data_IF_418829091926
#
_entry.id   IF_418829091926
#
_cell.length_a   1.000
_cell.length_b   1.000
_cell.length_c   1.000
_cell.angle_alpha   90.00
_cell.angle_beta   90.00
_cell.angle_gamma   90.00
#
_symmetry.space_group_name_H-M   'P 1'
#
loop_
_entity.id
_entity.type
_entity.pdbx_description
1 polymer ?
#
# COMPACT_ATOMS: atom_id res chain seq x y z
N UNK A 1 -27.94 -21.85 0.07
CA UNK A 1 -29.62 -21.06 -0.27
C UNK A 1 -29.48 -19.46 -0.22
N UNK A 2 -29.07 -18.94 -1.30
CA UNK A 2 -28.91 -17.82 -1.98
C UNK A 2 -29.93 -16.41 -1.36
N UNK A 3 -29.44 -15.29 -0.89
CA UNK A 3 -30.52 -14.72 -0.03
C UNK A 3 -31.35 -13.78 -1.33
N UNK A 4 -32.51 -13.39 -1.19
CA UNK A 4 -33.20 -13.11 -2.19
C UNK A 4 -32.96 -11.20 -2.62
N UNK A 5 -33.28 -11.06 -3.44
CA UNK A 5 -32.74 -9.61 -3.88
C UNK A 5 -34.44 -8.60 -2.95
N UNK A 6 -35.01 -9.32 -2.59
CA UNK A 6 -36.08 -8.46 -2.05
C UNK A 6 -35.50 -8.41 -0.44
N UNK A 7 -35.34 -9.32 0.36
CA UNK A 7 -34.24 -10.15 1.52
C UNK A 7 -33.05 -8.85 1.76
N UNK A 8 -32.39 -8.68 0.86
CA UNK A 8 -31.36 -7.63 0.45
C UNK A 8 -31.62 -6.56 0.82
N UNK A 9 -32.56 -6.23 0.28
CA UNK A 9 -33.38 -4.58 -0.37
C UNK A 9 -33.84 -4.31 1.23
N UNK A 10 -34.80 -5.40 1.88
CA UNK A 10 -35.04 -4.82 3.10
C UNK A 10 -34.24 -5.00 4.42
N UNK A 11 -33.23 -5.99 4.47
CA UNK A 11 -32.30 -6.04 5.17
C UNK A 11 -31.70 -4.22 5.20
N UNK A 12 -30.63 -3.49 4.20
CA UNK A 12 -30.51 -2.43 3.68
C UNK A 12 -30.90 -1.32 4.55
N UNK A 13 -32.29 -1.64 4.02
CA UNK A 13 -33.28 -0.24 4.53
C UNK A 13 -33.27 -0.38 6.02
N UNK A 14 -33.62 -1.40 6.68
CA UNK A 14 -33.60 -1.80 8.32
C UNK A 14 -31.81 -1.20 8.70
N UNK A 15 -30.94 -1.36 8.06
CA UNK A 15 -29.70 -0.93 8.46
C UNK A 15 -29.63 0.57 8.13
N UNK A 16 -29.63 1.20 7.08
CA UNK A 16 -29.94 2.66 7.38
C UNK A 16 -31.16 3.81 7.79
N UNK A 17 -31.93 2.72 8.52
CA UNK A 17 -33.20 3.21 9.85
C UNK A 17 -32.23 3.29 10.81
N UNK A 18 -31.38 2.59 11.37
CA UNK A 18 -30.54 2.72 12.32
C UNK A 18 -29.39 3.69 12.12
N UNK A 19 -29.09 3.89 11.44
CA UNK A 19 -27.89 5.25 11.15
C UNK A 19 -28.76 6.62 11.67
N UNK A 20 -27.47 7.69 12.05
CA UNK A 20 -27.84 8.39 12.05
C UNK A 20 -28.25 9.66 10.76
N UNK A 21 -29.61 10.13 11.16
CA UNK A 21 -30.68 10.76 10.10
C UNK A 21 -29.75 11.46 8.94
N UNK A 22 -28.78 12.67 9.68
CA UNK A 22 -28.19 13.57 8.90
C UNK A 22 -27.31 12.45 7.80
N UNK A 23 -26.73 11.45 8.16
CA UNK A 23 -25.59 10.37 7.06
C UNK A 23 -26.78 9.77 6.25
N UNK A 24 -27.77 9.37 6.46
CA UNK A 24 -28.59 8.81 5.96
C UNK A 24 -28.25 9.11 4.48
N UNK A 25 -28.86 10.33 3.98
CA UNK A 25 -28.84 11.08 2.88
C UNK A 25 -27.35 10.95 2.02
N UNK A 26 -26.28 10.72 2.54
CA UNK A 26 -24.92 10.89 2.14
C UNK A 26 -24.28 9.16 1.99
N UNK A 27 -24.93 7.93 2.37
CA UNK A 27 -24.56 7.05 2.20
C UNK A 27 -25.23 6.22 1.08
N UNK A 28 -23.89 5.94 -0.09
CA UNK A 28 -24.77 5.13 -1.13
C UNK A 28 -25.29 4.05 -0.68
N UNK A 29 -25.71 2.92 -1.64
CA UNK A 29 -26.51 1.72 -1.90
C UNK A 29 -25.20 0.55 -1.11
N UNK A 30 -23.94 1.14 -1.60
CA UNK A 30 -22.84 -0.23 -1.91
C UNK A 30 -22.29 -0.10 -0.24
N UNK A 31 -22.24 1.29 -0.06
CA UNK A 31 -21.71 1.77 1.24
C UNK A 31 -22.32 1.38 2.71
N UNK A 32 -23.90 1.02 2.72
CA UNK A 32 -24.69 0.36 3.60
C UNK A 32 -24.24 0.00 4.71
N UNK A 33 -23.72 -0.88 4.28
CA UNK A 33 -23.30 -2.21 5.10
C UNK A 33 -22.05 -1.86 5.74
N UNK A 34 -20.85 -1.28 4.92
CA UNK A 34 -19.54 -1.12 5.29
C UNK A 34 -20.14 -0.02 7.02
N UNK A 35 -20.80 1.05 6.35
CA UNK A 35 -21.01 2.25 7.47
C UNK A 35 -22.02 1.21 8.69
N UNK A 36 -22.95 0.90 8.62
CA UNK A 36 -23.70 -0.31 9.58
C UNK A 36 -22.45 -1.06 10.58
N UNK A 37 -21.57 -1.72 9.72
CA UNK A 37 -20.28 -2.36 10.65
C UNK A 37 -19.41 -1.12 11.81
N UNK A 38 -19.39 -0.03 11.49
CA UNK A 38 -18.74 0.87 11.87
C UNK A 38 -19.41 1.12 13.74
N UNK A 39 -18.67 1.40 14.63
CA UNK A 39 -19.22 1.48 16.20
C UNK A 39 -20.13 3.03 15.98
N UNK A 40 -21.24 2.80 17.03
CA UNK A 40 -21.71 3.91 17.03
C UNK A 40 -20.95 5.73 16.72
N UNK A 41 -20.20 5.56 17.86
CA UNK A 41 -18.78 6.83 17.85
C UNK A 41 -18.44 7.06 16.27
N UNK A 42 -17.66 5.82 15.51
CA UNK A 42 -17.31 6.81 14.41
C UNK A 42 -18.54 6.62 13.44
N UNK A 43 -19.71 6.29 13.45
CA UNK A 43 -20.39 6.49 12.51
C UNK A 43 -20.81 8.45 12.50
N UNK A 44 -20.80 8.28 14.21
CA UNK A 44 -20.93 10.19 14.77
C UNK A 44 -19.76 10.97 13.91
N UNK A 45 -18.72 10.39 13.50
CA UNK A 45 -17.27 10.98 13.17
C UNK A 45 -17.68 11.04 11.73
N UNK A 46 -18.10 9.73 11.15
CA UNK A 46 -18.27 10.12 9.73
C UNK A 46 -19.37 11.09 9.70
N UNK A 47 -20.29 11.35 9.89
CA UNK A 47 -21.68 12.34 10.01
C UNK A 47 -20.77 13.72 10.25
N UNK A 48 -20.00 13.92 10.97
CA UNK A 48 -19.19 15.16 11.21
C UNK A 48 -18.16 15.56 10.38
N UNK A 49 -17.92 14.51 9.88
CA UNK A 49 -16.69 15.13 8.62
C UNK A 49 -17.42 15.18 7.00
N UNK A 50 -18.82 14.34 6.98
CA UNK A 50 -19.66 14.35 5.71
C UNK A 50 -20.55 16.07 5.93
N UNK A 51 -20.50 16.40 7.24
CA UNK A 51 -21.44 17.85 7.04
C UNK A 51 -20.04 18.76 7.23
N UNK A 52 -19.01 18.76 7.33
CA UNK A 52 -18.11 19.42 6.91
C UNK A 52 -17.34 19.40 5.59
N UNK A 53 -17.93 18.45 4.65
CA UNK A 53 -18.09 18.71 3.16
C UNK A 53 -17.01 17.77 2.41
N UNK A 54 -16.87 15.98 3.38
CA UNK A 54 -16.67 15.04 2.85
C UNK A 54 -16.67 14.40 1.64
N UNK A 55 -15.53 14.70 0.84
CA UNK A 55 -16.23 13.90 -0.55
C UNK A 55 -15.75 12.64 -0.79
N UNK A 56 -14.99 12.11 -0.16
CA UNK A 56 -14.89 10.33 -0.61
C UNK A 56 -15.33 10.01 0.94
N UNK A 57 -16.69 9.21 0.53
CA UNK A 57 -16.84 8.04 2.03
C UNK A 57 -16.47 6.89 2.11
N UNK A 58 -15.84 5.97 1.24
CA UNK A 58 -15.39 4.69 1.52
C UNK A 58 -13.93 4.72 2.22
N UNK A 59 -13.38 5.78 1.80
CA UNK A 59 -12.00 5.60 2.71
C UNK A 59 -12.13 6.10 3.89
N UNK A 60 -12.33 7.34 4.10
CA UNK A 60 -13.03 7.39 5.92
C UNK A 60 -13.89 5.97 6.69
N UNK A 61 -14.55 5.66 5.50
CA UNK A 61 -15.32 4.12 6.16
C UNK A 61 -13.77 3.31 6.95
N UNK A 62 -12.59 2.88 5.92
CA UNK A 62 -11.86 2.38 5.89
C UNK A 62 -11.26 2.67 7.51
N UNK A 63 -11.02 4.15 7.34
CA UNK A 63 -10.08 4.81 8.41
C UNK A 63 -10.88 4.87 10.03
N UNK A 64 -12.13 4.93 9.59
CA UNK A 64 -12.81 4.57 10.97
C UNK A 64 -12.86 3.41 11.47
N UNK A 65 -12.64 2.68 10.83
CA UNK A 65 -12.86 0.85 10.98
C UNK A 65 -11.20 0.04 11.54
N UNK A 66 -10.14 0.85 11.37
CA UNK A 66 -9.50 0.69 11.70
C UNK A 66 -9.24 1.35 13.34
N UNK A 67 -9.31 3.21 13.20
CA UNK A 67 -9.37 3.76 14.16
C UNK A 67 -10.65 4.56 14.52
N UNK A 68 -11.59 3.98 15.49
CA UNK A 68 -12.80 4.70 15.50
C UNK A 68 -12.34 5.94 16.04
N UNK A 69 -11.23 6.39 17.11
CA UNK A 69 -11.10 7.73 17.25
C UNK A 69 -10.52 8.92 16.21
N UNK A 70 -10.12 8.41 15.11
CA UNK A 70 -9.71 9.48 14.64
C UNK A 70 -10.38 10.66 13.87
N UNK A 71 -9.52 11.95 13.98
CA UNK A 71 -9.96 12.82 13.87
C UNK A 71 -10.60 13.12 12.94
N UNK A 72 -11.88 14.35 12.60
CA UNK A 72 -12.65 14.87 11.32
C UNK A 72 -11.43 15.15 10.35
N UNK A 73 -10.72 16.12 11.33
CA UNK A 73 -9.58 16.72 10.09
C UNK A 73 -8.66 15.55 9.39
N UNK A 74 -8.15 14.45 10.13
CA UNK A 74 -7.55 13.90 9.63
C UNK A 74 -8.31 12.72 8.81
N UNK A 75 -9.54 12.80 8.78
CA UNK A 75 -10.77 11.85 7.36
C UNK A 75 -10.74 12.86 6.16
N UNK A 76 -10.12 14.47 6.19
CA UNK A 76 -10.39 15.43 4.91
C UNK A 76 -8.53 15.01 4.18
N UNK A 77 -7.53 15.13 5.20
CA UNK A 77 -6.77 15.36 4.54
C UNK A 77 -5.67 14.22 5.80
N UNK A 78 -5.33 13.13 5.24
CA UNK A 78 -4.67 12.82 6.00
C UNK A 78 -2.81 13.49 6.59
N UNK A 79 -3.07 13.45 7.83
CA UNK A 79 -1.26 13.56 8.54
C UNK A 79 -0.53 12.79 7.71
N UNK A 80 0.43 13.50 7.13
CA UNK A 80 1.63 12.79 6.40
C UNK A 80 2.25 12.03 7.88
N UNK A 81 2.00 10.98 7.57
CA UNK A 81 1.86 10.01 8.96
C UNK A 81 2.62 10.37 10.13
N UNK A 82 1.99 11.11 10.91
CA UNK A 82 2.55 11.64 12.76
C UNK A 82 2.24 9.99 13.63
N UNK A 83 3.60 9.73 13.27
CA UNK A 83 3.76 8.41 13.89
C UNK A 83 3.52 8.27 14.84
N UNK A 84 2.20 7.70 15.46
CA UNK A 84 2.10 7.16 16.76
C UNK A 84 2.70 5.83 16.80
N UNK A 85 3.65 5.86 17.66
CA UNK A 85 4.45 4.68 18.12
C UNK A 85 3.30 3.58 18.73
N UNK A 86 3.64 2.58 17.52
CA UNK A 86 3.30 1.21 17.76
C UNK A 86 4.77 0.75 17.47
N UNK A 87 5.26 -0.23 18.74
CA UNK A 87 6.80 -0.45 17.89
C UNK A 87 6.20 -1.65 17.46
N UNK A 88 6.15 -1.73 15.87
CA UNK A 88 6.79 -2.71 15.11
C UNK A 88 8.34 -2.94 15.19
N UNK A 89 9.17 -3.27 15.77
CA UNK A 89 9.84 -3.80 16.32
C UNK A 89 9.56 -4.84 15.35
N UNK A 90 9.92 -4.90 14.30
CA UNK A 90 10.03 -5.92 13.04
C UNK A 90 10.40 -5.58 11.42
N UNK A 91 11.47 -5.93 11.30
CA UNK A 91 11.67 -5.63 9.95
C UNK A 91 12.03 -4.39 9.21
N UNK A 92 12.55 -3.33 9.58
CA UNK A 92 13.31 -2.07 9.51
C UNK A 92 14.60 -2.26 8.87
N UNK A 93 15.35 -2.86 9.97
CA UNK A 93 16.64 -3.89 9.95
C UNK A 93 16.67 -4.79 8.41
N UNK A 94 15.91 -5.23 7.79
CA UNK A 94 15.75 -6.48 7.34
C UNK A 94 15.82 -6.40 5.60
N UNK A 95 14.88 -5.36 4.79
CA UNK A 95 14.98 -4.40 3.89
C UNK A 95 16.18 -3.59 3.89
N UNK A 96 16.71 -2.84 4.87
CA UNK A 96 17.88 -2.06 5.07
C UNK A 96 19.17 -2.92 4.53
N UNK A 97 18.73 -4.06 4.96
CA UNK A 97 20.31 -5.43 4.61
C UNK A 97 19.70 -5.94 3.64
N UNK A 98 18.88 -6.05 2.78
CA UNK A 98 18.34 -6.47 1.59
C UNK A 98 18.87 -5.53 0.61
N UNK A 99 18.45 -4.12 0.84
CA UNK A 99 18.84 -3.28 -0.42
C UNK A 99 20.60 -3.10 0.03
N UNK A 100 20.94 -2.81 0.92
CA UNK A 100 22.81 -2.98 0.97
C UNK A 100 23.22 -4.79 0.35
N UNK A 101 22.29 -5.46 0.20
CA UNK A 101 23.29 -6.61 -0.67
C UNK A 101 23.01 -6.66 -1.86
N UNK A 102 21.68 -6.29 -2.24
CA UNK A 102 21.07 -5.81 -3.70
C UNK A 102 22.38 -4.32 -4.50
N UNK A 103 22.92 -3.75 -3.10
CA UNK A 103 23.92 -2.90 -3.70
C UNK A 103 25.54 -3.12 -3.88
N UNK A 104 25.65 -4.69 -2.80
CA UNK A 104 26.72 -4.95 -3.07
C UNK A 104 27.22 -6.35 -4.31
N UNK A 105 25.71 -6.37 -4.82
CA UNK A 105 25.62 -7.35 -6.32
C UNK A 105 26.34 -6.43 -7.18
N UNK A 106 25.63 -5.07 -7.64
CA UNK A 106 25.67 -4.10 -7.78
C UNK A 106 27.45 -3.15 -8.19
N UNK A 107 27.86 -3.62 -7.04
CA UNK A 107 29.54 -2.72 -6.43
C UNK A 107 29.66 -3.53 -5.88
N UNK A 108 30.60 -4.65 -6.20
CA UNK A 108 30.79 -5.79 -5.31
C UNK A 108 32.47 -5.15 -4.34
N UNK A 109 33.13 -4.45 -5.19
CA UNK A 109 34.35 -3.64 -4.91
C UNK A 109 33.98 -2.64 -3.25
N UNK A 110 32.36 -2.33 -2.81
CA UNK A 110 32.15 -1.51 -2.26
C UNK A 110 31.97 -2.46 -0.59
N UNK A 111 32.54 -2.06 0.37
CA UNK A 111 32.89 -2.25 1.70
C UNK A 111 31.44 -2.61 1.85
N UNK A 112 31.16 -3.33 2.64
CA UNK A 112 29.68 -4.02 3.77
C UNK A 112 29.00 -2.33 4.04
N UNK A 113 30.07 -1.80 4.85
CA UNK A 113 29.31 -0.54 6.12
C UNK A 113 29.26 0.02 4.81
N UNK A 114 29.55 0.23 3.93
CA UNK A 114 29.60 1.71 2.78
C UNK A 114 28.19 1.47 1.99
N UNK A 115 28.02 0.02 1.93
CA UNK A 115 26.75 -0.58 1.11
C UNK A 115 25.61 -0.45 2.55
N UNK A 116 25.77 -0.72 3.76
CA UNK A 116 24.74 -0.40 4.56
C UNK A 116 24.25 1.12 4.62
N UNK A 117 25.24 1.62 4.97
CA UNK A 117 25.28 3.38 4.89
C UNK A 117 24.81 3.87 4.07
N UNK A 118 24.96 3.53 3.11
CA UNK A 118 24.02 3.76 1.04
C UNK A 118 22.69 3.59 1.15
N UNK A 119 22.03 2.00 1.53
CA UNK A 119 21.03 1.39 1.90
C UNK A 119 20.31 2.47 2.97
N UNK A 120 20.83 3.21 4.13
CA UNK A 120 19.77 3.76 4.91
C UNK A 120 19.71 5.18 4.51
N UNK A 121 20.94 5.37 3.40
CA UNK A 121 20.74 7.14 3.37
C UNK A 121 19.54 7.39 2.78
N UNK A 122 19.14 8.78 2.71
CA UNK A 122 17.73 9.43 2.12
C UNK A 122 17.37 9.34 0.65
N UNK A 123 18.71 8.97 0.05
CA UNK A 123 18.38 9.14 -1.45
C UNK A 123 18.11 7.38 -1.98
N UNK A 124 18.31 6.88 -1.30
CA UNK A 124 17.86 5.19 -0.93
C UNK A 124 16.73 5.04 -0.50
N UNK A 125 15.81 5.91 0.21
CA UNK A 125 14.30 6.08 0.61
C UNK A 125 13.12 5.31 -0.21
N UNK A 126 13.54 5.24 -1.54
CA UNK A 126 12.86 5.66 -3.21
C UNK A 126 12.64 3.79 -3.01
N UNK A 127 14.43 3.23 -2.85
CA UNK A 127 14.37 1.87 -3.51
C UNK A 127 13.64 1.28 -2.22
N UNK A 128 14.31 1.43 -0.91
CA UNK A 128 13.61 1.18 0.09
C UNK A 128 12.32 0.57 0.16
N UNK A 129 11.23 1.84 0.08
CA UNK A 129 10.03 1.72 -0.21
C UNK A 129 9.80 0.67 -1.30
N UNK A 130 10.47 0.69 -2.55
CA UNK A 130 10.07 -0.38 -3.39
C UNK A 130 10.00 -1.36 -3.04
N UNK A 131 11.25 -1.82 -2.46
CA UNK A 131 12.09 -2.99 -1.71
C UNK A 131 10.52 -3.88 -0.50
N UNK A 132 10.24 -3.14 0.14
CA UNK A 132 8.90 -3.40 1.11
C UNK A 132 7.63 -3.48 0.13
N UNK A 133 7.00 -2.50 -0.71
CA UNK A 133 5.87 -3.16 -1.31
C UNK A 133 6.20 -4.01 -2.00
N UNK A 134 7.25 -4.43 -2.50
CA UNK A 134 7.65 -5.81 -3.27
C UNK A 134 7.54 -7.31 -2.41
N UNK A 135 8.17 -6.96 -0.69
CA UNK A 135 7.66 -8.26 -0.18
C UNK A 135 6.31 -8.02 0.05
N UNK A 136 5.93 -6.78 0.29
CA UNK A 136 4.30 -7.15 0.68
C UNK A 136 3.54 -7.78 0.06
N UNK A 137 3.79 -6.93 -1.24
CA UNK A 137 2.41 -7.95 -2.61
C UNK A 137 3.18 -9.39 -2.64
N UNK A 138 4.51 -10.24 -1.97
CA UNK A 138 3.85 -11.48 -2.06
C UNK A 138 3.58 -11.87 -0.78
N UNK A 139 3.71 -11.32 0.68
CA UNK A 139 2.87 -11.55 1.73
C UNK A 139 1.33 -11.68 1.30
N UNK A 140 0.84 -10.89 0.02
CA UNK A 140 -1.08 -11.24 -0.07
C UNK A 140 -1.40 -12.60 -0.47
N UNK A 141 -2.51 -12.72 0.11
CA UNK A 141 -3.20 -14.13 -0.13
C UNK A 141 -3.59 -13.78 -1.65
N UNK A 142 -3.56 -12.29 -2.11
CA UNK A 142 -4.57 -12.11 -3.51
C UNK A 142 -3.49 -12.73 -4.77
N UNK A 143 -2.36 -12.55 -4.01
CA UNK A 143 -1.44 -12.52 -5.76
C UNK A 143 -1.36 -13.67 -6.14
N UNK A 144 -1.66 -15.16 -6.11
CA UNK A 144 -2.19 -16.55 -6.50
C UNK A 144 -3.28 -16.22 -7.37
N UNK A 145 -3.98 -15.46 -7.08
CA UNK A 145 -5.35 -15.04 -8.28
C UNK A 145 -4.82 -14.94 -9.63
N UNK A 146 -5.06 -15.59 -10.77
CA UNK A 146 -5.02 -15.70 -12.26
C UNK A 146 -4.90 -14.15 -12.51
N UNK A 147 -5.92 -13.32 -12.40
CA UNK A 147 -6.07 -11.90 -12.75
C UNK A 147 -5.37 -10.89 -12.61
N UNK A 148 -5.08 -11.27 -10.59
CA UNK A 148 -3.92 -10.80 -10.07
C UNK A 148 -2.83 -10.86 -10.44
N UNK A 149 -1.86 -12.31 -10.47
CA UNK A 149 -0.93 -12.47 -11.30
C UNK A 149 -0.42 -12.15 -12.59
N UNK A 150 -1.34 -11.92 -13.59
CA UNK A 150 -1.48 -11.75 -14.53
C UNK A 150 -1.07 -10.23 -14.71
N UNK A 151 -1.78 -9.48 -14.61
CA UNK A 151 -1.50 -7.94 -14.08
C UNK A 151 -0.68 -7.57 -13.44
N UNK A 152 0.00 -8.01 -12.37
CA UNK A 152 1.07 -7.97 -11.93
C UNK A 152 2.28 -8.07 -12.27
N UNK A 153 2.43 -9.26 -13.27
CA UNK A 153 3.64 -9.56 -14.08
C UNK A 153 3.86 -8.83 -15.23
N UNK A 154 2.28 -8.45 -15.38
CA UNK A 154 2.66 -7.10 -17.02
C UNK A 154 2.80 -5.65 -16.29
N UNK A 155 3.06 -5.39 -15.55
CA UNK A 155 3.03 -4.46 -14.39
C UNK A 155 4.89 -4.55 -13.99
N UNK A 156 5.36 -5.51 -13.72
CA UNK A 156 6.53 -5.28 -13.30
C UNK A 156 7.31 -5.49 -14.77
N UNK A 157 7.14 -5.99 -16.10
CA UNK A 157 7.74 -6.35 -17.08
C UNK A 157 8.25 -4.55 -17.58
N UNK A 158 6.11 -3.85 -17.74
CA UNK A 158 6.44 -2.90 -18.35
C UNK A 158 7.60 -1.75 -17.46
N UNK A 159 7.70 -2.09 -16.11
CA UNK A 159 8.29 -0.99 -15.28
C UNK A 159 9.71 -1.39 -15.52
N UNK A 160 10.35 -2.95 -15.35
CA UNK A 160 11.38 -3.46 -15.80
C UNK A 160 12.25 -2.89 -17.33
N UNK A 161 11.21 -2.75 -18.39
CA UNK A 161 11.45 -2.12 -19.98
C UNK A 161 11.54 -0.69 -19.70
N UNK A 162 11.00 0.21 -19.39
CA UNK A 162 11.27 1.48 -18.50
C UNK A 162 12.61 1.94 -17.61
N UNK A 163 13.13 1.03 -16.99
CA UNK A 163 14.31 0.75 -15.96
C UNK A 163 15.21 0.92 -17.08
N UNK A 164 15.24 -0.79 -17.76
CA UNK A 164 16.38 -0.48 -18.88
C UNK A 164 16.84 0.62 -19.61
N UNK A 165 15.74 1.06 -20.15
CA UNK A 165 15.62 2.32 -21.49
C UNK A 165 16.44 3.54 -20.38
N UNK A 166 16.24 4.08 -19.37
CA UNK A 166 16.93 4.95 -18.63
C UNK A 166 18.16 4.10 -18.52
N UNK A 167 18.26 3.07 -18.22
CA UNK A 167 20.25 2.62 -17.59
C UNK A 167 20.75 2.81 -19.00
N UNK A 168 20.15 2.13 -20.59
CA UNK A 168 20.82 2.41 -21.24
C UNK A 168 21.21 4.04 -21.96
N UNK A 169 20.24 4.79 -21.62
CA UNK A 169 20.36 6.08 -21.76
C UNK A 169 21.58 6.76 -20.78
N UNK A 170 21.90 6.04 -19.44
CA UNK A 170 23.20 6.39 -18.84
C UNK A 170 24.15 5.80 -18.88
N UNK A 171 25.19 6.23 -19.33
CA UNK A 171 26.72 5.16 -20.17
C UNK A 171 27.50 4.28 -18.84
N UNK A 172 27.50 5.59 -17.61
CA UNK A 172 27.67 4.67 -16.13
C UNK A 172 27.02 3.48 -15.94
N UNK A 173 25.58 4.03 -16.21
CA UNK A 173 24.94 2.78 -15.63
C UNK A 173 24.91 1.52 -16.33
N UNK A 174 24.50 1.56 -17.53
CA UNK A 174 25.15 0.78 -18.66
C UNK A 174 26.35 -0.10 -18.48
N UNK A 175 27.16 0.13 -18.14
CA UNK A 175 28.23 -0.51 -17.71
C UNK A 175 28.34 -1.31 -16.45
N UNK A 176 27.51 -0.69 -15.48
CA UNK A 176 27.59 -1.42 -13.64
C UNK A 176 26.36 -2.72 -14.28
N UNK A 177 25.23 -2.26 -15.32
CA UNK A 177 24.63 -3.24 -15.32
C UNK A 177 24.92 -4.35 -16.68
N UNK A 178 25.60 -4.44 -17.11
CA UNK A 178 26.25 -5.60 -18.17
C UNK A 178 27.33 -6.31 -17.03
N UNK A 179 28.57 -5.38 -16.54
CA UNK A 179 28.94 -6.41 -15.36
C UNK A 179 28.35 -7.62 -14.22
N UNK A 180 26.85 -6.90 -13.91
CA UNK A 180 26.20 -7.68 -13.35
C UNK A 180 25.22 -8.95 -14.23
N UNK A 181 24.67 -8.56 -14.98
CA UNK A 181 24.01 -9.28 -15.62
C UNK A 181 24.72 -10.79 -16.43
N UNK A 182 26.38 -10.28 -17.01
CA UNK A 182 27.38 -11.29 -17.44
C UNK A 182 27.48 -12.11 -16.20
N UNK A 183 27.43 -11.82 -14.76
CA UNK A 183 28.09 -12.72 -13.50
C UNK A 183 26.91 -13.93 -13.38
N UNK A 184 25.31 -13.06 -13.28
CA UNK A 184 24.66 -13.70 -12.92
C UNK A 184 24.18 -15.13 -14.02
N UNK A 185 24.65 -14.73 -15.46
CA UNK A 185 24.77 -15.92 -16.02
C UNK A 185 25.55 -16.96 -16.43
N UNK A 186 26.69 -16.46 -15.78
CA UNK A 186 28.15 -17.50 -15.44
C UNK A 186 27.40 -18.30 -14.17
N UNK A 187 26.64 -17.72 -13.17
CA UNK A 187 26.40 -18.43 -11.82
C UNK A 187 25.35 -19.61 -12.02
N UNK A 188 24.66 -19.98 -12.80
CA UNK A 188 23.82 -20.36 -13.39
C UNK A 188 24.36 -21.82 -14.59
N UNK A 189 25.11 -21.50 -14.87
CA UNK A 189 26.33 -22.60 -15.41
C UNK A 189 26.82 -24.41 -14.76
#
# INVERSE_FOLDING_TARGET
MSESYQSKQERRQRLLELMPEGLRPHVSVRNIEAVAALSPQAQTRLLEAVQAGLKRLPRAIEQLRADPQTSVADLFDPPAQSETELPVQSDSSSTGQEVADLIQECFPDMPRVSAEALADADVMQVVRSVAETHQQMFKSSHIKTDFVMLTLYGLVRQTLERLEEMIEETPALRQAFENTYERRKEETC
#
